data_IF_197393346894
#
_entry.id   IF_197393346894
#
_cell.length_a   1.000
_cell.length_b   1.000
_cell.length_c   1.000
_cell.angle_alpha   90.00
_cell.angle_beta   90.00
_cell.angle_gamma   90.00
#
_symmetry.space_group_name_H-M   'P 1'
#
loop_
_entity.id
_entity.type
_entity.pdbx_description
1 polymer ?
#
# COMPACT_ATOMS: atom_id res chain seq x y z
N UNK A 1 10.24 -3.91 7.17
CA UNK A 1 9.58 -3.43 5.50
C UNK A 1 9.21 -2.15 5.72
N UNK A 2 9.91 -1.53 4.76
CA UNK A 2 9.40 -0.12 4.70
C UNK A 2 7.90 -0.17 3.96
N UNK A 3 7.46 1.00 4.20
CA UNK A 3 5.81 1.55 3.98
C UNK A 3 5.61 0.80 2.59
N UNK A 4 6.49 1.32 1.37
CA UNK A 4 6.14 0.87 -0.25
C UNK A 4 6.27 -0.62 -0.17
N UNK A 5 7.21 -1.52 0.10
CA UNK A 5 7.17 -3.01 0.50
C UNK A 5 5.75 -3.44 1.28
N UNK A 6 5.29 -2.95 2.19
CA UNK A 6 3.81 -3.20 2.78
C UNK A 6 2.94 -2.85 1.68
N UNK A 7 2.31 -1.74 1.23
CA UNK A 7 1.77 -1.83 0.15
C UNK A 7 1.60 -2.71 -0.91
N UNK A 8 3.10 -2.59 -1.28
CA UNK A 8 3.47 -3.83 -2.70
C UNK A 8 2.62 -4.96 -2.32
N UNK A 9 2.79 -6.18 -0.87
CA UNK A 9 2.64 -6.86 -0.46
C UNK A 9 0.64 -7.10 -0.34
N UNK A 10 0.49 -5.82 0.18
CA UNK A 10 -1.24 -5.50 -0.59
C UNK A 10 -1.80 -5.61 -1.74
N UNK A 11 -1.09 -5.26 -2.51
CA UNK A 11 -1.18 -5.20 -3.97
C UNK A 11 -1.22 -6.85 -4.71
N UNK A 12 -0.09 -7.14 -3.79
CA UNK A 12 0.32 -8.47 -4.56
C UNK A 12 -0.79 -9.70 -4.12
N UNK A 13 -0.98 -9.67 -3.20
CA UNK A 13 -2.14 -10.41 -2.68
C UNK A 13 -3.69 -10.43 -3.71
N UNK A 14 -4.06 -8.90 -4.27
CA UNK A 14 -4.78 -8.91 -5.21
C UNK A 14 -4.69 -9.57 -6.59
N UNK A 15 -3.49 -9.23 -6.96
CA UNK A 15 -2.63 -9.84 -8.24
C UNK A 15 -2.52 -11.04 -8.59
N UNK A 16 -2.42 -11.91 -7.47
CA UNK A 16 -2.79 -13.56 -7.34
C UNK A 16 -3.62 -14.27 -7.99
N UNK A 17 -4.77 -13.68 -8.46
CA UNK A 17 -5.97 -14.15 -9.01
C UNK A 17 -6.37 -13.32 -10.71
N UNK A 18 -5.29 -13.00 -10.89
CA UNK A 18 -5.52 -12.30 -12.40
C UNK A 18 -4.60 -12.58 -13.28
N UNK A 19 -5.01 -12.52 -14.53
CA UNK A 19 -4.60 -12.61 -15.71
C UNK A 19 -4.96 -11.38 -16.81
N UNK A 20 -4.16 -11.01 -17.28
CA UNK A 20 -3.73 -9.63 -18.58
C UNK A 20 -3.60 -10.38 -19.94
N UNK A 21 -4.45 -9.89 -20.54
CA UNK A 21 -4.65 -10.10 -22.00
C UNK A 21 -3.35 -9.75 -22.21
N UNK A 22 -3.01 -8.51 -22.13
CA UNK A 22 -1.78 -7.37 -22.37
C UNK A 22 -1.16 -6.28 -21.59
N UNK A 23 -0.57 -5.75 -21.45
CA UNK A 23 0.45 -4.68 -20.95
C UNK A 23 0.02 -3.65 -20.40
N UNK A 24 -1.18 -3.28 -21.11
CA UNK A 24 -2.11 -2.15 -21.33
C UNK A 24 -3.05 -2.38 -20.23
N UNK A 25 -3.60 -3.58 -20.05
CA UNK A 25 -4.60 -3.90 -19.10
C UNK A 25 -3.96 -3.58 -17.72
N UNK A 26 -2.62 -4.14 -17.79
CA UNK A 26 -1.98 -5.00 -16.05
C UNK A 26 -1.79 -3.08 -15.79
N UNK A 27 -1.43 -2.36 -16.45
CA UNK A 27 -1.34 -1.08 -16.23
C UNK A 27 -2.14 -0.41 -15.58
N UNK A 28 -3.57 -0.40 -16.12
CA UNK A 28 -4.80 0.48 -15.96
C UNK A 28 -5.11 -0.50 -14.93
N UNK A 29 -5.16 -1.57 -14.70
CA UNK A 29 -5.87 -2.27 -13.29
C UNK A 29 -4.39 -2.46 -11.92
N UNK A 30 -3.27 -1.71 -12.03
CA UNK A 30 -2.32 -1.54 -11.07
C UNK A 30 -2.76 0.05 -10.91
N UNK A 31 -3.05 1.15 -11.93
CA UNK A 31 -3.38 2.34 -11.49
C UNK A 31 -4.58 2.65 -11.02
N UNK A 32 -5.80 1.98 -11.62
CA UNK A 32 -7.41 1.60 -10.77
C UNK A 32 -6.86 1.07 -9.17
N UNK A 33 -6.23 0.21 -8.83
CA UNK A 33 -6.06 -0.74 -7.77
C UNK A 33 -5.14 0.14 -6.57
N UNK A 34 -4.39 1.20 -7.15
CA UNK A 34 -4.05 2.43 -6.46
C UNK A 34 -4.95 3.79 -5.95
N UNK A 35 -5.59 3.96 -6.95
CA UNK A 35 -6.23 5.19 -6.94
C UNK A 35 -7.58 4.83 -5.88
N UNK A 36 -8.02 3.53 -5.79
CA UNK A 36 -9.22 2.61 -4.99
C UNK A 36 -8.35 2.93 -3.33
N UNK A 37 -7.38 3.11 -3.58
CA UNK A 37 -6.51 3.53 -2.17
C UNK A 37 -7.24 4.16 -1.50
N UNK A 38 -7.78 4.20 -0.64
CA UNK A 38 -7.85 5.65 0.45
C UNK A 38 -7.02 6.07 1.62
N UNK A 39 -7.11 7.14 2.31
CA UNK A 39 -6.09 7.52 2.77
C UNK A 39 -6.06 6.26 4.00
N UNK A 40 -7.10 6.08 4.84
CA UNK A 40 -7.28 5.48 5.98
C UNK A 40 -6.53 4.24 5.71
N UNK A 41 -6.91 3.29 4.85
CA UNK A 41 -6.57 2.26 4.16
C UNK A 41 -5.33 2.31 3.67
N UNK A 42 -4.43 3.14 3.03
CA UNK A 42 -2.90 3.25 3.32
C UNK A 42 -2.10 3.11 4.28
N UNK A 43 -2.97 4.24 5.76
CA UNK A 43 -1.99 4.39 6.46
C UNK A 43 -1.92 2.68 7.56
N UNK A 44 -3.81 2.28 6.99
CA UNK A 44 -3.59 0.98 8.21
C UNK A 44 -2.53 -0.25 7.39
N UNK A 45 -2.19 -0.14 5.84
CA UNK A 45 -1.66 -1.44 5.34
C UNK A 45 0.02 -0.83 5.71
N UNK A 46 0.33 0.66 5.86
CA UNK A 46 2.07 0.56 6.28
C UNK A 46 1.96 0.45 7.60
N UNK A 47 1.15 0.30 8.60
CA UNK A 47 0.82 0.86 9.79
C UNK A 47 1.12 1.89 10.71
N UNK A 48 0.99 2.73 9.98
CA UNK A 48 1.26 4.29 10.46
C UNK A 48 1.38 4.76 11.81
N UNK A 49 0.49 4.22 12.41
CA UNK A 49 0.36 4.24 13.96
C UNK A 49 2.08 4.28 15.09
N UNK A 50 2.80 2.91 14.24
CA UNK A 50 4.49 2.78 14.73
C UNK A 50 4.82 3.84 14.52
N UNK A 51 5.16 4.56 13.22
CA UNK A 51 5.82 5.61 12.98
C UNK A 51 5.77 7.07 13.79
N UNK A 52 4.54 7.15 13.84
CA UNK A 52 4.20 8.17 14.64
C UNK A 52 4.30 8.35 16.22
N UNK A 53 4.02 6.69 16.74
CA UNK A 53 4.62 6.79 18.16
C UNK A 53 6.27 6.71 18.50
N UNK A 54 6.98 6.19 17.86
CA UNK A 54 8.22 6.12 17.40
C UNK A 54 8.94 7.70 17.62
N UNK A 55 8.14 8.80 16.47
CA UNK A 55 8.09 9.90 16.49
C UNK A 55 7.90 10.78 17.81
N UNK A 56 6.87 10.68 18.02
CA UNK A 56 6.03 11.61 19.36
C UNK A 56 6.99 11.07 20.99
N UNK A 57 7.31 9.72 20.72
CA UNK A 57 8.49 8.92 21.93
C UNK A 57 9.62 9.80 21.97
N UNK A 58 10.32 10.41 20.49
CA UNK A 58 11.53 10.86 20.60
C UNK A 58 11.32 12.20 20.27
N UNK A 59 10.73 12.32 20.15
CA UNK A 59 10.41 14.26 19.86
C UNK A 59 9.30 15.19 20.57
N UNK A 60 8.60 14.51 21.35
CA UNK A 60 7.08 15.33 21.59
C UNK A 60 7.55 15.21 23.21
N UNK A 61 8.64 14.39 24.03
CA UNK A 61 8.21 14.25 25.50
C UNK A 61 9.26 15.63 26.10
#
# INVERSE_FOLDING_TARGET
MNPCEQVWQYIKKRFKNKTFENMELLKEWLYETLNAMDNQKVKSITSNHHYLKIFTSVFMV
#
